data_IF_156521174861
#
_entry.id   IF_156521174861
#
_cell.length_a   1.000
_cell.length_b   1.000
_cell.length_c   1.000
_cell.angle_alpha   90.00
_cell.angle_beta   90.00
_cell.angle_gamma   90.00
#
_symmetry.space_group_name_H-M   'P 1'
#
loop_
_entity.id
_entity.type
_entity.pdbx_description
1 polymer ?
#
# COMPACT_ATOMS: atom_id res chain seq x y z
N UNK A 1 -6.31 -25.44 -7.37
CA UNK A 1 -7.64 -24.66 -6.97
C UNK A 1 -6.61 -22.81 -7.50
N UNK A 2 -6.41 -22.25 -8.40
CA UNK A 2 -5.65 -20.84 -8.68
C UNK A 2 -6.22 -19.92 -8.10
N UNK A 3 -5.30 -19.65 -6.72
CA UNK A 3 -5.20 -18.41 -6.10
C UNK A 3 -5.28 -16.64 -7.30
N UNK A 4 -6.19 -16.24 -6.85
CA UNK A 4 -6.49 -15.20 -7.73
C UNK A 4 -5.94 -14.00 -6.50
N UNK A 5 -4.59 -13.46 -7.05
CA UNK A 5 -3.96 -12.46 -6.01
C UNK A 5 -4.43 -11.21 -6.14
N UNK A 6 -5.45 -10.73 -7.16
CA UNK A 6 -5.71 -9.25 -7.59
C UNK A 6 -6.76 -8.91 -6.56
N UNK A 7 -7.51 -10.11 -5.88
CA UNK A 7 -8.24 -9.54 -4.52
C UNK A 7 -7.98 -9.21 -3.30
N UNK A 8 -6.25 -9.51 -3.04
CA UNK A 8 -5.77 -9.03 -2.02
C UNK A 8 -4.52 -7.89 -1.89
N UNK A 9 -4.92 -6.91 -0.75
CA UNK A 9 -5.59 -7.37 0.35
C UNK A 9 -6.99 -6.97 0.44
N UNK A 10 -7.55 -7.59 1.63
CA UNK A 10 -9.09 -6.91 1.56
C UNK A 10 -9.06 -5.20 1.80
N UNK A 11 -10.21 -4.74 1.91
CA UNK A 11 -10.25 -3.13 2.44
C UNK A 11 -9.84 -3.45 3.70
N UNK A 12 -9.48 -4.28 4.76
CA UNK A 12 -9.27 -4.21 5.98
C UNK A 12 -7.86 -4.48 6.31
N UNK A 13 -6.93 -4.50 5.20
CA UNK A 13 -5.61 -4.95 4.96
C UNK A 13 -5.10 -6.53 5.61
N UNK A 14 -6.31 -7.54 5.14
CA UNK A 14 -6.27 -8.79 5.42
C UNK A 14 -6.13 -10.08 4.28
N UNK A 15 -5.13 -10.87 4.09
CA UNK A 15 -4.47 -11.78 3.12
C UNK A 15 -5.20 -12.89 3.81
N UNK A 16 -6.84 -13.50 3.38
CA UNK A 16 -7.20 -14.30 4.13
C UNK A 16 -7.75 -14.37 5.98
N UNK A 17 -6.89 -14.79 6.80
CA UNK A 17 -6.99 -14.89 7.97
C UNK A 17 -6.02 -13.82 8.21
N UNK A 18 -4.71 -13.59 7.66
CA UNK A 18 -3.86 -13.11 7.92
C UNK A 18 -3.65 -11.59 7.45
N UNK A 19 -2.71 -10.79 8.42
CA UNK A 19 -2.82 -9.28 8.26
C UNK A 19 -3.27 -8.50 8.91
N UNK A 20 -3.93 -7.25 7.86
CA UNK A 20 -4.97 -6.73 9.43
C UNK A 20 -4.50 -5.13 9.84
N UNK A 21 -4.94 -4.10 10.61
CA UNK A 21 -4.10 -3.40 11.43
C UNK A 21 -3.96 -3.66 12.53
N UNK A 22 -2.96 -4.22 13.21
CA UNK A 22 -2.70 -4.50 14.81
C UNK A 22 -1.67 -3.53 15.07
N UNK A 23 -1.76 -2.23 15.86
CA UNK A 23 -1.01 -1.47 16.17
C UNK A 23 -1.61 -0.54 17.12
N UNK A 24 -0.90 0.49 17.79
CA UNK A 24 -1.59 1.36 19.15
C UNK A 24 -2.34 2.42 18.27
N UNK A 25 -3.67 2.78 19.10
CA UNK A 25 -4.68 3.75 18.83
C UNK A 25 -3.77 5.01 18.45
N UNK A 26 -2.90 5.12 19.01
CA UNK A 26 -2.05 6.64 18.61
C UNK A 26 -1.23 6.78 17.35
N UNK A 27 -1.38 5.75 16.81
CA UNK A 27 -0.72 5.16 15.55
C UNK A 27 -1.72 5.30 14.58
N UNK A 28 -3.17 4.83 14.64
CA UNK A 28 -4.32 4.59 13.67
C UNK A 28 -4.20 5.74 12.81
N UNK A 29 -4.32 7.31 13.51
CA UNK A 29 -4.78 8.35 12.09
C UNK A 29 -3.71 8.17 11.46
N UNK A 30 -1.99 7.98 11.76
CA UNK A 30 -1.32 8.41 10.96
C UNK A 30 -0.96 7.17 9.44
N UNK A 31 -1.48 6.17 10.08
CA UNK A 31 -1.86 4.96 9.25
C UNK A 31 -3.17 5.16 8.10
N UNK A 32 -4.00 5.73 8.32
CA UNK A 32 -4.83 6.22 7.38
C UNK A 32 -4.48 7.25 6.72
N UNK A 33 -3.94 7.91 6.98
CA UNK A 33 -3.64 9.56 6.34
C UNK A 33 -2.57 8.89 5.41
N UNK A 34 -1.17 7.93 5.82
CA UNK A 34 -0.85 7.60 4.94
C UNK A 34 -1.46 6.30 3.74
N UNK A 35 -2.17 5.77 4.05
CA UNK A 35 -2.96 4.95 3.24
C UNK A 35 -3.68 5.50 2.31
N UNK A 36 -4.24 7.07 2.80
CA UNK A 36 -4.84 8.04 1.93
C UNK A 36 -3.91 8.33 0.80
N UNK A 37 -3.01 8.83 0.82
CA UNK A 37 -1.72 9.48 0.37
C UNK A 37 -1.35 8.45 -0.34
N UNK A 38 -1.24 7.32 0.23
CA UNK A 38 -0.83 6.58 -1.15
C UNK A 38 -1.47 5.51 -2.20
N UNK A 39 -3.30 5.72 -1.55
CA UNK A 39 -4.22 5.38 -3.02
C UNK A 39 -4.17 6.74 -3.54
N UNK A 40 -4.06 7.75 -3.31
CA UNK A 40 -3.94 9.07 -4.55
C UNK A 40 -3.20 9.23 -5.35
N UNK A 41 -1.52 8.28 -5.28
CA UNK A 41 -0.35 8.78 -5.80
C UNK A 41 0.32 7.57 -6.47
N UNK A 42 -0.35 6.13 -5.68
CA UNK A 42 -0.21 5.18 -6.21
C UNK A 42 0.12 4.48 -8.17
N UNK A 43 -1.03 4.92 -8.58
CA UNK A 43 -1.52 4.89 -9.56
C UNK A 43 -1.02 6.29 -10.59
N UNK A 44 -0.37 7.36 -10.55
CA UNK A 44 -0.12 8.56 -10.94
C UNK A 44 1.01 8.45 -11.87
N UNK A 45 1.18 8.96 -13.02
CA UNK A 45 2.17 8.93 -13.97
C UNK A 45 3.28 9.15 -13.23
N UNK A 46 3.69 10.41 -13.09
CA UNK A 46 4.29 11.53 -11.83
C UNK A 46 5.27 10.59 -11.60
N UNK A 47 4.10 9.95 -10.44
CA UNK A 47 4.82 9.10 -9.08
C UNK A 47 6.35 7.76 -9.39
N UNK A 48 5.18 7.24 -10.30
CA UNK A 48 5.76 6.44 -11.19
C UNK A 48 6.96 6.45 -11.79
N UNK A 49 7.44 7.76 -12.67
CA UNK A 49 7.85 7.60 -13.62
C UNK A 49 9.79 8.30 -12.19
N UNK A 50 8.93 9.31 -11.33
CA UNK A 50 10.31 9.65 -10.45
C UNK A 50 10.75 8.09 -9.78
N UNK A 51 9.86 7.56 -9.03
CA UNK A 51 10.49 5.97 -8.59
C UNK A 51 11.15 5.37 -9.14
N UNK A 52 10.52 5.33 -10.97
CA UNK A 52 11.56 4.12 -11.85
C UNK A 52 12.54 5.26 -12.22
N UNK A 53 12.70 6.12 -12.21
CA UNK A 53 14.41 7.15 -12.29
C UNK A 53 15.59 6.81 -11.22
N UNK A 54 14.45 6.78 -9.94
CA UNK A 54 15.28 6.26 -8.45
C UNK A 54 15.80 5.22 -8.32
N UNK A 55 14.88 3.97 -8.85
CA UNK A 55 15.20 2.34 -8.62
C UNK A 55 16.48 2.59 -9.76
N UNK A 56 16.61 3.26 -10.81
CA UNK A 56 17.55 2.94 -11.85
C UNK A 56 19.00 3.65 -11.69
N UNK A 57 18.77 4.86 -10.42
CA UNK A 57 20.01 5.86 -10.83
C UNK A 57 20.40 5.87 -9.33
N UNK A 58 19.62 5.54 -8.58
CA UNK A 58 20.29 5.80 -6.86
C UNK A 58 21.01 3.98 -6.54
N UNK A 59 22.19 4.83 -5.97
CA UNK A 59 23.29 3.77 -5.60
C UNK A 59 23.06 3.51 -4.32
#
# INVERSE_FOLDING_TARGET
MKIDYSQYPDKNGHFGIYGGKFAPETLMAALEELNEQYESVKNSAEFLQELNEDLINYV
#
